data_IF_144372017089
#
_entry.id   IF_144372017089
#
_cell.length_a   1.000
_cell.length_b   1.000
_cell.length_c   1.000
_cell.angle_alpha   90.00
_cell.angle_beta   90.00
_cell.angle_gamma   90.00
#
_symmetry.space_group_name_H-M   'P 1'
#
loop_
_entity.id
_entity.type
_entity.pdbx_description
1 polymer ?
#
# COMPACT_ATOMS: atom_id res chain seq x y z
N UNK A 1 2.52 25.68 10.38
CA UNK A 1 1.74 24.34 11.07
C UNK A 1 3.02 23.53 10.57
N UNK A 2 3.57 22.33 11.34
CA UNK A 2 3.95 21.28 11.52
C UNK A 2 3.11 20.11 10.83
N UNK A 3 3.30 19.68 9.63
CA UNK A 3 2.02 18.58 9.17
C UNK A 3 2.69 17.27 9.94
N UNK A 4 2.21 16.38 10.49
CA UNK A 4 2.21 15.01 11.37
C UNK A 4 2.41 14.31 10.35
N UNK A 5 3.37 12.87 10.80
CA UNK A 5 3.85 12.09 9.22
C UNK A 5 3.45 10.61 10.07
N UNK A 6 3.19 9.87 9.37
CA UNK A 6 3.02 8.17 9.33
C UNK A 6 4.06 7.39 9.07
N UNK A 7 5.00 7.13 9.97
CA UNK A 7 6.04 6.20 9.27
C UNK A 7 5.68 5.18 8.49
N UNK A 8 6.13 4.39 7.75
CA UNK A 8 6.07 3.68 6.66
C UNK A 8 6.55 2.25 7.03
N UNK A 9 7.32 2.58 8.14
CA UNK A 9 8.20 1.27 9.19
C UNK A 9 9.18 0.79 8.02
N UNK A 10 9.94 1.64 6.74
CA UNK A 10 10.83 1.13 6.26
C UNK A 10 11.60 2.02 6.07
N UNK A 11 12.72 2.50 7.01
CA UNK A 11 13.63 3.36 7.57
C UNK A 11 14.11 4.30 5.93
N UNK A 12 14.84 3.64 4.99
CA UNK A 12 14.76 4.11 3.82
C UNK A 12 14.28 4.83 2.82
N UNK A 13 12.92 3.82 3.19
CA UNK A 13 11.70 4.49 2.42
C UNK A 13 11.24 5.86 3.33
N UNK A 14 10.91 5.93 4.71
CA UNK A 14 10.54 6.91 5.60
C UNK A 14 11.41 8.02 5.18
N UNK A 15 12.93 7.96 5.02
CA UNK A 15 13.75 9.02 4.51
C UNK A 15 13.40 9.91 3.03
N UNK A 16 13.48 8.64 1.91
CA UNK A 16 12.72 9.47 0.72
C UNK A 16 11.57 10.19 0.78
N UNK A 17 10.55 9.77 1.70
CA UNK A 17 8.93 10.44 2.40
C UNK A 17 9.44 11.77 2.41
N UNK A 18 10.73 11.83 3.60
CA UNK A 18 11.18 13.33 4.35
C UNK A 18 10.46 13.30 5.34
N UNK A 19 10.54 11.36 6.13
CA UNK A 19 10.14 11.30 7.72
C UNK A 19 8.91 10.26 7.44
N UNK A 20 8.31 10.19 6.45
CA UNK A 20 7.51 8.98 6.06
C UNK A 20 5.91 9.67 5.81
N UNK A 21 5.05 9.30 5.25
CA UNK A 21 3.29 9.53 4.99
C UNK A 21 3.25 10.97 5.89
N UNK A 22 2.35 11.58 5.34
CA UNK A 22 1.67 12.24 5.69
C UNK A 22 0.51 11.85 6.60
N UNK A 23 -0.21 12.50 7.80
CA UNK A 23 -1.24 11.75 8.55
C UNK A 23 -2.72 12.37 7.75
N UNK A 24 -3.38 11.22 7.77
CA UNK A 24 -4.72 11.10 6.61
C UNK A 24 -4.27 11.09 5.40
N UNK A 25 -3.41 10.71 4.68
CA UNK A 25 -3.52 10.75 3.55
C UNK A 25 -3.59 9.53 2.66
N UNK A 26 -3.23 9.28 1.53
CA UNK A 26 -3.49 8.40 0.36
C UNK A 26 -2.25 8.04 -0.12
N UNK A 27 -1.64 7.41 0.06
CA UNK A 27 -0.64 6.23 -0.92
C UNK A 27 -0.67 5.10 -1.57
N UNK A 28 -0.26 5.20 -2.86
CA UNK A 28 -0.70 4.48 -3.77
C UNK A 28 1.07 3.37 -3.61
N UNK A 29 1.06 2.05 -3.61
CA UNK A 29 2.06 1.47 -3.99
C UNK A 29 1.83 0.41 -5.30
N UNK A 30 2.75 1.18 -6.43
CA UNK A 30 2.41 0.20 -7.78
C UNK A 30 3.48 -0.48 -8.02
N UNK A 31 2.97 -1.57 -8.37
CA UNK A 31 4.23 -2.34 -9.13
C UNK A 31 3.66 -3.94 -9.73
N UNK A 32 4.66 -4.28 -10.20
CA UNK A 32 4.22 -5.96 -11.14
C UNK A 32 4.15 -6.85 -9.85
N UNK A 33 3.84 -7.86 -10.51
CA UNK A 33 3.91 -9.21 -10.03
C UNK A 33 5.21 -9.81 -9.14
N UNK A 34 5.18 -9.87 -7.82
CA UNK A 34 6.92 -10.34 -7.46
C UNK A 34 7.34 -8.90 -6.64
N UNK A 35 7.22 -7.93 -6.89
CA UNK A 35 7.61 -6.68 -6.54
C UNK A 35 7.78 -6.60 -5.04
N UNK A 36 6.94 -7.03 -4.19
CA UNK A 36 6.62 -6.93 -2.98
C UNK A 36 5.77 -5.94 -2.40
N UNK A 37 5.09 -5.88 -3.07
CA UNK A 37 3.55 -4.55 -2.82
C UNK A 37 3.05 -5.40 -1.62
N UNK A 38 2.47 -6.67 -1.50
CA UNK A 38 2.06 -7.55 0.32
C UNK A 38 3.36 -6.78 0.86
N UNK A 39 4.29 -7.58 0.81
CA UNK A 39 4.93 -7.46 1.78
C UNK A 39 5.56 -5.78 2.78
N UNK A 40 5.65 -4.53 1.33
CA UNK A 40 5.41 -3.08 1.97
C UNK A 40 4.38 -2.52 2.78
N UNK A 41 3.08 -3.00 2.07
CA UNK A 41 1.60 -3.12 3.13
C UNK A 41 1.70 -3.71 4.56
N UNK A 42 2.27 -4.91 4.39
CA UNK A 42 2.34 -5.82 5.75
C UNK A 42 3.52 -4.71 6.20
N UNK A 43 4.40 -4.46 6.15
CA UNK A 43 5.50 -3.30 6.96
C UNK A 43 4.66 -2.73 7.49
N UNK A 44 3.89 -1.89 6.85
CA UNK A 44 3.21 -0.67 7.12
C UNK A 44 2.22 -0.79 8.19
N UNK A 45 1.37 -2.04 8.47
CA UNK A 45 0.76 -2.42 9.04
C UNK A 45 1.60 -3.09 10.49
N UNK A 46 2.28 -3.65 10.25
CA UNK A 46 2.94 -3.76 11.41
C UNK A 46 3.55 -2.45 12.26
N UNK A 47 4.39 -2.03 11.61
CA UNK A 47 4.59 -0.50 12.44
C UNK A 47 4.10 -0.40 12.99
N UNK A 48 2.58 0.13 12.72
CA UNK A 48 1.20 0.95 13.43
C UNK A 48 1.30 -0.26 13.97
N UNK A 49 1.11 -1.27 14.08
CA UNK A 49 0.84 -1.93 15.26
C UNK A 49 1.66 -1.92 16.80
N UNK A 50 3.16 -1.81 16.14
CA UNK A 50 4.49 -2.14 17.08
C UNK A 50 3.96 -0.33 17.79
N UNK A 51 3.19 0.54 16.93
CA UNK A 51 3.06 2.11 17.25
C UNK A 51 2.34 1.94 18.30
N UNK A 52 1.46 1.33 18.44
CA UNK A 52 0.24 0.72 19.20
C UNK A 52 -1.31 1.69 18.82
N UNK A 53 -1.19 1.80 17.55
CA UNK A 53 -2.16 1.96 16.89
C UNK A 53 -3.11 0.83 16.61
N UNK A 54 -4.56 1.05 15.69
CA UNK A 54 -5.18 0.09 15.31
C UNK A 54 -5.45 0.00 13.85
N UNK A 55 -4.87 -0.84 13.52
CA UNK A 55 -4.55 -1.16 11.62
C UNK A 55 -5.90 -1.81 11.32
N UNK A 56 -6.74 -1.79 9.90
CA UNK A 56 -7.40 -2.20 9.29
C UNK A 56 -7.00 -3.08 8.31
N UNK A 57 -7.08 -4.15 7.51
CA UNK A 57 -6.11 -4.61 6.30
C UNK A 57 -6.73 -5.80 5.82
N UNK A 58 -7.43 -5.21 4.15
CA UNK A 58 -8.33 -5.93 3.25
C UNK A 58 -7.32 -6.50 2.32
N UNK A 59 -7.45 -7.59 2.36
CA UNK A 59 -6.66 -8.45 0.94
C UNK A 59 -8.18 -8.71 -0.12
N UNK A 60 -7.82 -8.76 -0.92
CA UNK A 60 -8.70 -8.69 -2.02
C UNK A 60 -8.19 -10.14 -3.24
N UNK A 61 -6.75 -10.42 -2.86
CA UNK A 61 -6.38 -11.59 -3.06
C UNK A 61 -5.65 -12.74 -2.52
N UNK A 62 -4.91 -12.21 -1.39
CA UNK A 62 -4.50 -13.62 -0.69
C UNK A 62 -5.19 -14.41 0.35
N UNK A 63 -5.58 -15.33 1.14
CA UNK A 63 -6.36 -15.61 2.23
C UNK A 63 -5.60 -15.34 3.39
N UNK A 64 -6.74 -14.82 4.64
CA UNK A 64 -5.55 -14.49 5.58
C UNK A 64 -5.18 -15.54 6.52
N UNK A 65 -5.00 -16.96 6.15
CA UNK A 65 -3.72 -18.13 6.39
C UNK A 65 -2.49 -18.03 6.12
N UNK A 66 -2.55 -16.88 4.56
CA UNK A 66 -1.38 -17.44 3.57
C UNK A 66 -0.28 -15.54 4.37
N UNK A 67 -1.50 -14.61 4.34
CA UNK A 67 -1.00 -13.48 5.28
C UNK A 67 -0.28 -13.61 6.33
N UNK A 68 -1.75 -14.00 7.31
CA UNK A 68 -0.49 -14.74 8.96
C UNK A 68 0.48 -15.34 8.68
N UNK A 69 0.67 -16.63 7.81
CA UNK A 69 1.67 -17.56 7.82
C UNK A 69 3.20 -16.39 7.20
N UNK A 70 3.14 -15.79 6.50
CA UNK A 70 3.79 -14.54 5.58
C UNK A 70 4.27 -13.90 6.71
N UNK A 71 3.13 -13.19 7.67
CA UNK A 71 4.03 -12.17 9.02
C UNK A 71 4.99 -13.26 9.84
N UNK A 72 4.33 -14.24 10.10
CA UNK A 72 4.92 -15.47 11.47
C UNK A 72 6.08 -15.74 10.73
N UNK A 73 6.59 -15.74 9.65
CA UNK A 73 7.93 -16.35 8.95
C UNK A 73 8.91 -14.52 8.82
N UNK A 74 8.28 -13.78 9.06
CA UNK A 74 9.14 -12.39 9.13
C UNK A 74 9.30 -12.59 10.71
N UNK A 75 8.71 -13.45 11.62
CA UNK A 75 8.96 -13.23 13.12
C UNK A 75 7.82 -12.28 13.66
N UNK A 76 6.66 -12.03 13.16
CA UNK A 76 5.82 -11.03 13.97
C UNK A 76 5.07 -12.00 13.98
N UNK A 77 4.49 -11.35 15.28
CA UNK A 77 3.60 -12.03 16.48
C UNK A 77 2.29 -11.15 16.41
N UNK A 78 1.44 -11.42 15.29
CA UNK A 78 0.36 -10.53 15.30
C UNK A 78 -0.73 -10.95 16.10
N UNK A 79 -0.60 -12.01 17.09
CA UNK A 79 -1.79 -12.73 18.03
C UNK A 79 -1.41 -11.27 19.35
N UNK A 80 -0.23 -11.11 19.74
CA UNK A 80 0.16 -10.36 20.38
C UNK A 80 -0.41 -8.94 20.32
N UNK A 81 -0.64 -8.43 19.22
CA UNK A 81 -1.90 -6.62 18.54
C UNK A 81 -3.23 -7.56 19.67
N UNK A 82 -3.81 -8.48 19.53
CA UNK A 82 -4.95 -8.83 20.09
C UNK A 82 -6.21 -7.64 19.11
N UNK A 83 -6.94 -7.47 19.59
CA UNK A 83 -7.97 -6.25 18.75
C UNK A 83 -7.54 -5.27 18.40
N UNK A 84 -6.39 -4.72 18.09
CA UNK A 84 -5.94 -3.86 17.35
C UNK A 84 -5.55 -4.14 15.97
N UNK A 85 -5.15 -5.76 15.63
CA UNK A 85 -5.74 -5.81 14.23
C UNK A 85 -6.60 -6.52 13.44
N UNK A 86 -7.60 -5.81 12.27
CA UNK A 86 -8.43 -5.86 11.58
C UNK A 86 -8.08 -6.54 10.39
N UNK A 87 -7.87 -8.25 10.00
CA UNK A 87 -7.57 -8.47 9.06
C UNK A 87 -8.93 -9.12 8.07
N UNK A 88 -9.22 -8.86 7.08
CA UNK A 88 -10.31 -9.02 6.52
C UNK A 88 -9.71 -9.72 4.86
N UNK A 89 -10.68 -10.68 4.57
CA UNK A 89 -10.27 -11.25 3.01
C UNK A 89 -11.84 -10.58 2.30
N UNK A 90 -12.05 -9.65 1.53
CA UNK A 90 -12.97 -9.24 0.82
C UNK A 90 -13.28 -10.41 -1.00
N UNK A 91 -13.57 -11.37 -1.12
CA UNK A 91 -14.11 -12.30 -2.16
C UNK A 91 -14.33 -11.07 -3.39
N UNK A 92 -13.53 -11.03 -4.38
CA UNK A 92 -13.72 -9.97 -5.61
C UNK A 92 -14.80 -10.81 -6.51
N UNK A 93 -14.84 -11.79 -6.59
CA UNK A 93 -15.93 -12.02 -7.37
C UNK A 93 -16.92 -12.58 -6.94
N UNK A 94 -17.60 -12.00 -5.47
CA UNK A 94 -18.56 -11.37 -5.20
C UNK A 94 -19.08 -10.11 -5.49
N UNK A 95 -19.31 -9.48 -6.87
CA UNK A 95 -19.63 -8.07 -6.72
C UNK A 95 -20.04 -6.99 -5.76
N UNK A 96 -21.82 -7.85 -5.53
CA UNK A 96 -22.40 -7.17 -4.84
C UNK A 96 -21.56 -6.38 -3.12
N UNK A 97 -20.76 -8.25 -2.66
CA UNK A 97 -20.74 -8.41 -1.41
C UNK A 97 -19.06 -7.14 -1.08
N UNK A 98 -18.59 -6.95 -2.12
CA UNK A 98 -16.54 -7.07 -2.42
C UNK A 98 -17.64 -5.26 -2.40
N UNK A 99 -18.10 -4.44 -2.87
CA UNK A 99 -18.57 -3.08 -3.48
C UNK A 99 -19.33 -2.82 -2.44
N UNK A 100 -20.37 -3.51 -1.72
CA UNK A 100 -20.88 -3.10 -0.49
C UNK A 100 -20.19 -2.90 0.72
N UNK A 101 -18.83 -3.97 0.90
CA UNK A 101 -18.17 -3.83 2.41
C UNK A 101 -17.03 -2.69 2.03
N UNK A 102 -16.78 -2.25 1.06
CA UNK A 102 -15.54 -1.07 1.05
C UNK A 102 -16.50 -0.09 0.97
N UNK A 103 -17.39 0.27 0.52
CA UNK A 103 -18.27 1.61 0.79
C UNK A 103 -18.73 1.82 1.63
N UNK A 104 -19.48 1.05 2.60
CA UNK A 104 -20.54 1.32 3.73
C UNK A 104 -19.99 0.17 4.96
N UNK A 105 -19.08 -0.87 4.49
CA UNK A 105 -18.88 -1.62 5.97
C UNK A 105 -17.42 -1.07 6.51
N UNK A 106 -16.37 -0.48 5.35
CA UNK A 106 -15.39 -0.07 5.94
C UNK A 106 -15.28 1.24 6.57
N UNK A 107 -15.92 2.31 6.17
CA UNK A 107 -15.84 3.62 6.57
C UNK A 107 -16.64 3.22 8.79
N UNK A 108 -17.87 2.27 8.17
CA UNK A 108 -18.35 2.33 10.00
C UNK A 108 -17.31 1.31 10.87
N UNK A 109 -16.62 0.68 10.41
CA UNK A 109 -15.41 -0.59 10.60
C UNK A 109 -14.72 1.00 11.74
N UNK A 110 -13.85 2.02 10.60
CA UNK A 110 -12.78 2.71 10.62
C UNK A 110 -13.54 3.59 12.34
N UNK A 111 -14.78 4.36 11.67
CA UNK A 111 -15.13 4.89 12.69
C UNK A 111 -15.52 4.43 14.42
N UNK A 112 -15.77 2.54 13.89
CA UNK A 112 -16.10 2.30 15.84
C UNK A 112 -14.63 1.47 16.15
N UNK A 113 -13.92 1.49 15.46
CA UNK A 113 -12.73 0.64 15.86
C UNK A 113 -11.66 1.60 16.25
N UNK A 114 -12.32 2.83 15.52
CA UNK A 114 -10.88 3.89 15.77
C UNK A 114 -9.49 3.45 15.22
N UNK A 115 -9.59 2.83 13.94
CA UNK A 115 -8.61 2.25 13.39
C UNK A 115 -7.61 4.02 12.58
N UNK A 116 -6.26 3.91 12.63
CA UNK A 116 -5.92 5.36 12.15
C UNK A 116 -5.03 4.52 10.72
N UNK A 117 -4.62 3.57 10.82
CA UNK A 117 -3.85 3.17 9.35
C UNK A 117 -5.34 1.56 8.51
N UNK A 118 -5.22 1.99 7.18
CA UNK A 118 -6.26 1.13 6.74
C UNK A 118 -5.17 0.60 5.59
N UNK A 119 -5.39 -0.15 5.20
CA UNK A 119 -4.46 -1.39 4.07
C UNK A 119 -5.84 -1.85 2.86
N UNK A 120 -5.59 -1.54 1.91
CA UNK A 120 -6.62 -2.40 0.59
C UNK A 120 -5.28 -2.90 -0.37
N UNK A 121 -5.23 -4.21 -0.62
CA UNK A 121 -4.04 -5.12 -1.10
C UNK A 121 -4.65 -6.04 -1.98
N UNK A 122 -5.02 -5.99 -3.17
CA UNK A 122 -5.01 -5.21 -4.19
C UNK A 122 -5.68 -4.34 -4.58
N UNK A 123 -6.06 -2.68 -4.82
CA UNK A 123 -6.90 -2.07 -4.98
C UNK A 123 -7.41 -2.39 -6.41
N UNK A 124 -6.29 -2.88 -7.36
CA UNK A 124 -6.49 -3.01 -8.59
C UNK A 124 -7.86 -4.50 -9.56
N UNK A 125 -7.74 -5.26 -8.28
CA UNK A 125 -9.34 -6.31 -7.92
C UNK A 125 -10.44 -5.46 -8.04
N UNK A 126 -10.27 -4.56 -7.11
CA UNK A 126 -11.42 -3.53 -7.05
C UNK A 126 -12.08 -2.73 -8.18
N UNK A 127 -10.90 -2.14 -8.68
CA UNK A 127 -11.08 -1.72 -9.95
C UNK A 127 -11.55 -2.48 -11.07
N UNK A 128 -10.66 -3.54 -10.86
CA UNK A 128 -10.99 -4.41 -12.55
C UNK A 128 -12.64 -5.24 -11.88
N UNK A 129 -13.63 -4.94 -10.69
CA UNK A 129 -14.98 -5.53 -10.62
C UNK A 129 -15.74 -4.13 -11.96
N UNK A 130 -15.23 -3.42 -12.20
CA UNK A 130 -16.12 -2.65 -13.05
C UNK A 130 -15.65 -2.54 -14.84
N UNK A 131 -16.79 -2.76 -15.61
CA UNK A 131 -15.96 -3.31 -16.96
C UNK A 131 -16.07 -2.02 -17.51
N UNK A 132 -17.30 -1.01 -17.40
CA UNK A 132 -16.93 0.09 -17.85
C UNK A 132 -16.03 1.27 -17.30
N UNK A 133 -15.52 2.31 -18.06
CA UNK A 133 -14.15 2.81 -17.73
C UNK A 133 -15.09 4.38 -17.07
N UNK A 134 -15.61 4.89 -17.53
CA UNK A 134 -16.79 5.73 -16.73
C UNK A 134 -17.20 5.33 -15.40
N UNK A 135 -17.92 4.18 -14.96
CA UNK A 135 -18.17 3.85 -14.04
C UNK A 135 -17.02 3.46 -12.53
N UNK A 136 -15.86 2.57 -12.88
CA UNK A 136 -15.23 2.59 -12.61
C UNK A 136 -14.25 3.95 -12.23
N UNK A 137 -14.02 4.70 -12.96
CA UNK A 137 -13.42 6.04 -12.61
C UNK A 137 -14.59 6.62 -11.79
N UNK A 138 -15.67 6.81 -11.52
CA UNK A 138 -17.11 7.46 -10.75
C UNK A 138 -16.48 6.55 -9.46
N UNK A 139 -16.68 5.36 -9.26
CA UNK A 139 -16.49 4.78 -8.08
C UNK A 139 -15.09 4.88 -7.03
N UNK A 140 -14.25 4.38 -7.92
CA UNK A 140 -12.95 4.76 -7.57
C UNK A 140 -12.60 6.62 -6.78
N UNK A 141 -13.27 7.45 -7.21
CA UNK A 141 -13.72 8.81 -7.16
C UNK A 141 -14.18 8.51 -6.05
N UNK A 142 -15.36 7.76 -5.07
CA UNK A 142 -16.58 7.98 -4.35
C UNK A 142 -15.58 7.49 -3.03
N UNK A 143 -14.93 6.04 -3.78
CA UNK A 143 -14.34 5.37 -2.44
C UNK A 143 -13.17 6.35 -1.80
N UNK A 144 -12.58 7.23 -2.71
CA UNK A 144 -11.23 8.16 -2.08
C UNK A 144 -11.56 9.16 -1.09
N UNK A 145 -12.75 10.05 -1.91
CA UNK A 145 -13.34 11.28 -1.16
C UNK A 145 -13.98 10.31 0.08
N UNK A 146 -14.88 9.03 0.49
CA UNK A 146 -15.12 8.58 1.50
C UNK A 146 -13.69 8.36 2.62
N UNK A 147 -13.19 7.81 1.73
CA UNK A 147 -11.79 7.88 2.95
C UNK A 147 -10.97 9.02 3.37
N UNK A 148 -11.18 9.76 2.36
CA UNK A 148 -10.88 11.65 2.45
C UNK A 148 -10.81 11.79 4.00
N UNK A 149 -12.79 11.35 3.99
CA UNK A 149 -13.08 12.22 5.15
C UNK A 149 -12.82 10.81 6.90
N UNK A 150 -12.08 9.78 6.16
CA UNK A 150 -11.91 9.00 7.94
C UNK A 150 -10.69 9.76 7.99
N UNK A 151 -10.74 9.37 9.60
CA UNK A 151 -9.07 10.02 10.14
C UNK A 151 -8.05 8.83 10.43
N UNK A 152 -7.86 8.19 9.22
CA UNK A 152 -7.23 7.51 8.68
C UNK A 152 -5.81 7.82 7.58
N UNK A 153 -4.78 6.98 7.75
CA UNK A 153 -3.78 6.78 6.45
C UNK A 153 -4.07 5.52 5.59
N UNK A 154 -4.25 5.70 4.74
CA UNK A 154 -4.84 4.65 3.15
C UNK A 154 -3.29 4.81 3.04
N UNK A 155 -3.20 3.11 2.84
CA UNK A 155 -2.61 2.69 1.89
C UNK A 155 -3.06 1.33 0.77
N UNK A 156 -2.79 1.83 0.09
CA UNK A 156 -3.44 0.57 -1.35
C UNK A 156 -1.96 0.34 -2.40
N UNK A 157 -2.60 -1.08 -2.91
CA UNK A 157 -1.35 -1.99 -3.74
C UNK A 157 -1.92 -1.62 -5.00
N UNK A 158 -1.67 -1.66 -6.30
CA UNK A 158 -1.87 -1.79 -6.95
C UNK A 158 -0.74 -2.91 -8.39
N UNK A 159 -1.24 -2.90 -9.18
CA UNK A 159 -1.18 -3.67 -10.20
C UNK A 159 -0.47 -2.76 -11.24
N UNK A 160 0.76 -2.97 -12.11
CA UNK A 160 1.26 -1.88 -13.29
C UNK A 160 0.15 -2.27 -14.25
N UNK A 161 0.25 -1.73 -15.52
CA UNK A 161 -0.32 -1.96 -16.66
C UNK A 161 0.77 -2.76 -17.39
N UNK A 162 0.16 -4.13 -18.09
CA UNK A 162 0.84 -5.12 -18.59
C UNK A 162 1.82 -4.08 -20.02
N UNK A 163 1.40 -3.19 -20.77
CA UNK A 163 1.50 -2.41 -21.68
C UNK A 163 2.74 -1.62 -21.15
N UNK A 164 2.39 -0.66 -20.57
CA UNK A 164 2.64 0.54 -19.50
C UNK A 164 3.10 0.49 -18.42
N UNK A 165 4.27 -0.37 -18.41
CA UNK A 165 4.61 -0.62 -16.78
C UNK A 165 5.33 0.64 -15.80
N UNK A 166 4.97 1.89 -16.15
CA UNK A 166 5.08 3.46 -15.90
C UNK A 166 3.98 3.60 -15.21
N UNK A 167 2.57 3.16 -15.27
CA UNK A 167 1.09 3.45 -14.69
C UNK A 167 0.70 1.91 -14.33
N UNK A 168 -0.41 2.37 -13.34
CA UNK A 168 -1.03 1.67 -12.56
C UNK A 168 -1.49 0.70 -13.73
N UNK A 169 -2.82 -0.05 -13.28
CA UNK A 169 -3.22 -1.30 -14.42
C UNK A 169 -4.34 -0.67 -14.85
N UNK A 170 -5.15 0.40 -14.50
CA UNK A 170 -5.65 1.38 -15.10
C UNK A 170 -5.46 2.73 -15.18
N UNK A 171 -4.54 3.17 -14.53
CA UNK A 171 -4.12 4.35 -14.57
C UNK A 171 -4.74 5.65 -13.86
N UNK A 172 -5.39 5.47 -12.47
CA UNK A 172 -6.51 5.52 -11.87
C UNK A 172 -5.27 6.51 -10.84
N UNK A 173 -5.09 5.54 -9.45
CA UNK A 173 -4.71 5.61 -8.41
C UNK A 173 -3.34 6.31 -8.38
N UNK A 174 -2.68 6.91 -9.42
CA UNK A 174 -2.00 7.58 -9.66
C UNK A 174 -2.11 9.24 -9.18
N UNK A 175 -3.79 9.38 -10.17
CA UNK A 175 -4.21 10.50 -10.02
C UNK A 175 -4.81 10.71 -8.49
N UNK A 176 -5.67 9.74 -8.13
CA UNK A 176 -6.44 10.04 -6.81
C UNK A 176 -5.32 10.52 -5.38
N UNK A 177 -4.56 9.07 -5.76
CA UNK A 177 -3.47 9.09 -4.27
C UNK A 177 -2.61 10.54 -4.01
N UNK A 178 -2.36 10.95 -2.30
CA UNK A 178 -1.19 11.91 -2.49
C UNK A 178 -0.07 11.41 -2.17
N UNK A 179 0.43 10.19 -2.34
CA UNK A 179 1.79 9.40 -2.36
C UNK A 179 2.00 8.73 -3.53
N UNK A 180 2.88 8.34 -4.36
CA UNK A 180 2.60 7.02 -5.33
C UNK A 180 4.13 7.02 -5.34
N UNK A 181 4.86 5.55 -4.84
CA UNK A 181 5.58 4.84 -5.01
C UNK A 181 5.61 3.39 -6.05
N UNK A 182 6.35 3.52 -7.39
CA UNK A 182 6.49 2.30 -7.69
C UNK A 182 7.47 1.44 -7.54
N UNK A 183 7.28 0.22 -7.43
CA UNK A 183 8.34 -1.00 -7.17
C UNK A 183 8.72 -1.69 -8.67
N UNK A 184 9.78 -2.27 -8.93
CA UNK A 184 10.19 -2.18 -10.56
C UNK A 184 11.53 -2.98 -10.32
N UNK A 185 11.65 -3.98 -11.31
CA UNK A 185 12.33 -4.83 -11.69
C UNK A 185 13.62 -4.24 -12.60
N UNK A 186 14.69 -4.04 -12.03
CA UNK A 186 15.88 -3.84 -13.15
C UNK A 186 16.77 -4.70 -13.18
N UNK A 187 17.21 -4.83 -14.65
CA UNK A 187 18.14 -5.80 -15.05
C UNK A 187 19.16 -4.86 -15.69
N UNK A 188 20.23 -4.37 -15.04
CA UNK A 188 21.69 -3.28 -15.77
C UNK A 188 21.99 -4.87 -16.95
N UNK A 189 22.00 -4.22 -17.97
CA UNK A 189 22.84 -4.73 -18.89
C UNK A 189 24.55 -5.38 -18.70
N UNK A 190 24.44 -6.71 -19.03
CA UNK A 190 25.75 -7.13 -18.90
C UNK A 190 25.57 -7.85 -17.37
N UNK A 191 24.93 -7.59 -16.58
CA UNK A 191 24.53 -8.37 -15.72
C UNK A 191 23.41 -9.67 -15.34
N UNK A 192 23.78 -10.92 -14.86
CA UNK A 192 22.44 -11.87 -14.59
C UNK A 192 21.88 -11.38 -13.37
N UNK A 193 21.97 -10.55 -12.67
CA UNK A 193 21.08 -10.35 -11.57
C UNK A 193 19.85 -9.41 -11.54
N UNK A 194 18.87 -9.53 -10.93
CA UNK A 194 17.90 -8.47 -11.09
C UNK A 194 17.48 -7.77 -9.66
N UNK A 195 17.64 -6.55 -9.85
CA UNK A 195 17.44 -5.76 -8.55
C UNK A 195 16.20 -5.40 -8.55
N UNK A 196 15.64 -5.29 -7.15
CA UNK A 196 14.46 -4.62 -6.58
C UNK A 196 15.06 -3.08 -6.85
N UNK A 197 13.99 -2.15 -7.18
CA UNK A 197 14.34 -0.48 -6.68
C UNK A 197 12.62 -0.13 -7.11
N UNK A 198 12.62 0.93 -5.78
CA UNK A 198 11.55 1.67 -6.00
C UNK A 198 12.26 3.31 -6.22
N UNK A 199 10.84 3.97 -6.56
CA UNK A 199 10.84 5.46 -6.91
C UNK A 199 9.58 6.10 -6.41
N UNK A 200 9.84 7.30 -5.69
CA UNK A 200 8.93 8.12 -5.14
C UNK A 200 8.36 8.93 -6.27
N UNK A 201 7.54 8.80 -7.08
CA UNK A 201 7.57 9.53 -8.26
C UNK A 201 6.27 11.00 -7.79
N UNK A 202 5.63 10.41 -6.99
CA UNK A 202 4.58 11.62 -6.27
C UNK A 202 4.32 11.56 -4.89
N UNK A 203 4.83 12.83 -4.58
CA UNK A 203 4.10 13.34 -3.07
C UNK A 203 3.61 14.45 -2.68
N UNK A 204 2.31 14.87 -2.87
CA UNK A 204 1.54 16.10 -2.64
C UNK A 204 2.03 16.78 -1.48
N UNK A 205 1.85 18.44 -1.10
CA UNK A 205 2.22 18.86 0.42
C UNK A 205 3.59 19.00 0.76
N UNK A 206 4.87 18.03 -0.20
CA UNK A 206 5.89 17.66 0.48
C UNK A 206 7.08 17.44 -0.47
N UNK A 207 7.93 17.80 0.18
CA UNK A 207 9.12 17.49 -0.76
C UNK A 207 9.02 15.78 -0.34
N UNK A 208 10.37 15.35 -1.68
CA UNK A 208 10.51 13.93 -1.30
C UNK A 208 11.68 13.56 -2.19
N UNK A 209 12.24 12.80 -2.24
CA UNK A 209 13.89 12.10 -2.91
C UNK A 209 13.09 11.74 -4.33
N UNK A 210 12.92 12.04 -5.38
CA UNK A 210 13.25 11.59 -6.78
C UNK A 210 14.08 10.81 -7.40
N UNK A 211 14.90 9.79 -6.36
CA UNK A 211 15.60 9.35 -6.99
C UNK A 211 15.29 7.75 -6.67
N UNK A 212 15.62 6.58 -7.80
CA UNK A 212 16.03 5.43 -8.10
C UNK A 212 16.44 4.70 -6.73
N UNK A 213 16.13 4.00 -6.01
CA UNK A 213 16.92 3.30 -4.62
C UNK A 213 16.61 1.60 -5.33
N UNK A 214 18.10 1.25 -5.16
CA UNK A 214 17.57 -0.46 -4.51
C UNK A 214 17.09 -0.66 -3.58
N UNK A 215 16.39 -1.56 -3.41
CA UNK A 215 16.08 -2.41 -2.10
C UNK A 215 15.80 -3.67 -2.25
N UNK A 216 15.93 -4.62 -0.62
CA UNK A 216 15.81 -5.55 -0.49
C UNK A 216 14.77 -6.26 0.38
N UNK A 217 14.18 -7.53 -0.42
CA UNK A 217 13.01 -8.40 1.17
C UNK A 217 14.19 -9.38 1.66
N UNK A 218 14.29 -8.76 3.47
CA UNK A 218 14.78 -9.83 3.57
C UNK A 218 13.81 -10.64 4.62
N UNK A 219 14.13 -11.52 5.46
CA UNK A 219 13.40 -12.64 5.88
C UNK A 219 12.47 -11.88 7.41
N UNK A 220 12.96 -10.91 7.88
CA UNK A 220 12.95 -9.29 9.19
C UNK A 220 12.20 -8.20 8.51
N UNK A 221 12.44 -8.05 7.60
CA UNK A 221 12.54 -6.33 7.08
C UNK A 221 12.30 -6.22 5.79
N UNK A 222 12.26 -4.93 5.20
CA UNK A 222 12.53 -4.09 4.04
C UNK A 222 13.97 -3.35 3.99
N UNK A 223 14.65 -3.83 3.19
CA UNK A 223 15.65 -2.27 3.54
C UNK A 223 16.13 -1.54 2.20
N UNK A 224 15.78 -0.53 2.02
CA UNK A 224 15.89 0.58 0.95
C UNK A 224 17.46 0.85 1.38
N UNK A 225 18.24 1.23 0.29
CA UNK A 225 19.70 1.44 0.25
C UNK A 225 19.44 2.99 -0.08
N UNK A 226 19.20 4.10 0.91
CA UNK A 226 18.53 5.67 0.64
C UNK A 226 19.63 5.99 0.28
N UNK A 227 21.03 5.70 0.40
CA UNK A 227 22.95 6.10 0.16
C UNK A 227 23.32 5.37 -1.08
N UNK A 228 22.94 4.31 -1.55
CA UNK A 228 23.12 3.97 -2.62
C UNK A 228 22.78 4.72 -4.16
N UNK A 229 23.91 4.51 -4.68
CA UNK A 229 23.38 4.49 -6.08
C UNK A 229 23.18 3.63 -7.00
N UNK A 230 22.46 3.67 -8.68
CA UNK A 230 22.20 2.35 -8.86
C UNK A 230 23.23 2.59 -10.13
N UNK A 231 24.14 3.90 -10.33
CA UNK A 231 25.27 4.24 -11.54
C UNK A 231 26.31 4.81 -11.18
#
# INVERSE_FOLDING_TARGET
MTISRVSFGVEGLDAMLSGGLLEKSICAIVGTYGTGKTSFALQFAYDGLCRGEKVIYISLEEREELLQATMAQKGWDMEAFGDRFYLLRLDPTDFNLAVSSIKSELPALIESTGASRVIIDPISLFEGLFEDEAERRQEMFRLIEVMRDEACTLVLTSETDPVNRDGSRYGLVEYLADTVVFLRYVRPPGLTEVHLVLEVVKMRRSAHSREIKPFEILQNQIVVYSEASLF
#
